data_IF_686765495564
#
_entry.id   IF_686765495564
#
_cell.length_a   1.000
_cell.length_b   1.000
_cell.length_c   1.000
_cell.angle_alpha   90.00
_cell.angle_beta   90.00
_cell.angle_gamma   90.00
#
_symmetry.space_group_name_H-M   'P 1'
#
loop_
_entity.id
_entity.type
_entity.pdbx_description
1 polymer ?
#
# COMPACT_ATOMS: atom_id res chain seq x y z
N UNK A 1 15.15 12.02 -49.77
CA UNK A 1 16.42 12.35 -49.21
C UNK A 1 17.16 11.30 -48.09
N UNK A 2 18.05 10.67 -48.28
CA UNK A 2 18.97 10.59 -47.20
C UNK A 2 18.88 10.48 -45.73
N UNK A 3 18.22 9.07 -44.79
CA UNK A 3 19.40 7.91 -44.52
C UNK A 3 19.14 6.45 -44.01
N UNK A 4 19.88 6.16 -44.64
CA UNK A 4 19.57 4.38 -43.01
C UNK A 4 20.92 4.70 -42.34
N UNK A 5 20.39 3.85 -41.26
CA UNK A 5 21.56 3.99 -39.86
C UNK A 5 20.88 2.52 -39.83
N UNK A 6 22.23 1.48 -39.58
CA UNK A 6 22.22 0.13 -38.87
C UNK A 6 22.40 -0.24 -37.79
N UNK A 7 21.98 -1.14 -36.70
CA UNK A 7 22.04 -1.89 -36.09
C UNK A 7 23.37 -1.81 -35.08
N UNK A 8 23.22 -1.94 -33.50
CA UNK A 8 23.82 -2.64 -32.83
C UNK A 8 22.94 -2.96 -31.67
N UNK A 9 23.45 -4.56 -31.54
CA UNK A 9 23.13 -5.08 -30.40
C UNK A 9 24.37 -4.98 -29.52
N UNK A 10 24.10 -4.82 -28.18
CA UNK A 10 24.79 -4.70 -27.43
C UNK A 10 24.64 -5.72 -25.88
N UNK A 11 24.89 -6.68 -26.10
CA UNK A 11 24.95 -7.55 -24.50
C UNK A 11 26.11 -7.53 -24.14
N UNK A 12 26.11 -7.20 -22.99
CA UNK A 12 27.37 -7.52 -21.61
C UNK A 12 26.22 -6.65 -20.44
N UNK A 13 26.50 -7.37 -19.04
CA UNK A 13 27.11 -7.98 -18.40
C UNK A 13 26.88 -8.43 -17.14
N UNK A 14 26.62 -9.57 -16.36
CA UNK A 14 26.13 -9.64 -14.79
C UNK A 14 27.70 -9.54 -14.26
N UNK A 15 27.56 -8.87 -13.43
CA UNK A 15 28.59 -8.76 -12.37
C UNK A 15 28.46 -8.16 -10.57
N UNK A 16 28.01 -9.73 -10.62
CA UNK A 16 27.91 -10.15 -8.87
C UNK A 16 29.22 -9.97 -8.38
N UNK A 17 29.18 -8.85 -7.48
CA UNK A 17 30.55 -9.06 -6.33
C UNK A 17 29.71 -9.28 -5.22
N UNK A 18 30.16 -10.77 -4.60
CA UNK A 18 30.02 -10.88 -3.42
C UNK A 18 31.28 -10.54 -2.83
N UNK A 19 31.73 -10.36 -1.24
CA UNK A 19 32.57 -10.40 -0.23
C UNK A 19 32.84 -8.67 -0.18
N UNK A 20 32.74 -8.75 1.31
CA UNK A 20 32.82 -9.68 2.30
C UNK A 20 33.16 -8.63 3.92
N UNK A 21 32.59 -9.36 4.95
CA UNK A 21 32.92 -8.84 6.52
C UNK A 21 34.17 -8.51 6.70
N UNK A 22 34.13 -7.15 7.17
CA UNK A 22 35.96 -7.00 8.30
C UNK A 22 35.45 -6.26 9.48
N UNK A 23 34.89 -7.05 10.42
CA UNK A 23 34.62 -5.76 12.28
C UNK A 23 36.24 -5.89 12.49
N UNK A 24 35.88 -4.56 13.40
CA UNK A 24 36.83 -4.65 14.27
C UNK A 24 36.19 -3.10 15.21
N UNK A 25 36.83 -3.69 16.70
CA UNK A 25 36.27 -3.25 17.97
C UNK A 25 37.22 -2.67 18.27
N UNK A 26 36.66 -1.37 19.01
CA UNK A 26 37.83 -0.53 20.34
C UNK A 26 37.23 0.55 20.88
N UNK A 27 36.15 0.58 21.99
CA UNK A 27 36.49 1.47 22.96
C UNK A 27 36.10 2.37 23.16
N UNK A 28 35.39 3.10 24.23
CA UNK A 28 35.19 2.73 25.40
C UNK A 28 34.46 3.99 26.45
N UNK A 29 33.26 4.13 26.83
CA UNK A 29 33.10 4.83 27.91
C UNK A 29 31.92 4.43 28.62
N UNK A 30 32.23 3.80 29.79
CA UNK A 30 31.21 3.55 31.22
C UNK A 30 30.56 5.30 31.30
N UNK A 31 30.01 5.83 31.69
CA UNK A 31 28.62 5.93 32.92
C UNK A 31 27.41 5.78 33.41
N UNK A 32 27.62 4.81 34.15
CA UNK A 32 26.31 4.64 34.94
C UNK A 32 25.82 5.62 36.18
N UNK A 33 24.29 6.19 36.65
CA UNK A 33 23.68 6.44 37.74
C UNK A 33 22.71 6.80 37.43
N UNK A 34 21.50 6.49 37.77
CA UNK A 34 19.87 6.99 38.22
C UNK A 34 20.42 6.42 39.73
N UNK A 35 19.04 6.61 40.59
CA UNK A 35 17.85 7.79 40.92
C UNK A 35 17.73 8.76 41.78
N UNK A 36 16.62 9.68 41.41
CA UNK A 36 16.31 10.42 42.58
C UNK A 36 14.78 9.68 42.62
N UNK A 37 14.57 9.22 43.93
CA UNK A 37 13.50 8.93 44.29
C UNK A 37 12.22 9.81 45.34
N UNK A 38 11.15 9.83 45.19
CA UNK A 38 9.45 10.02 45.31
C UNK A 38 8.78 11.34 46.64
N UNK A 39 7.95 11.62 45.88
CA UNK A 39 6.96 11.28 47.37
C UNK A 39 5.52 11.42 46.65
N UNK A 40 4.61 11.30 47.57
CA UNK A 40 3.50 11.15 47.48
C UNK A 40 2.64 11.89 48.44
N UNK A 41 1.33 12.53 48.00
CA UNK A 41 0.21 13.11 49.42
C UNK A 41 -0.64 13.23 48.46
N UNK A 42 -1.74 12.82 48.28
CA UNK A 42 -3.26 12.79 49.28
C UNK A 42 -4.07 14.07 48.76
N UNK A 43 -5.16 13.31 48.09
CA UNK A 43 -6.66 12.71 48.67
C UNK A 43 -7.05 14.05 49.67
N UNK A 44 -8.35 14.57 49.12
CA UNK A 44 -9.42 15.08 49.88
C UNK A 44 -10.57 15.86 48.91
N UNK A 45 -11.68 15.89 48.72
CA UNK A 45 -13.07 15.05 48.94
C UNK A 45 -14.04 15.95 48.42
N UNK A 46 -15.55 15.04 48.29
CA UNK A 46 -16.94 15.39 48.18
C UNK A 46 -17.09 16.12 47.06
N UNK A 47 -18.65 16.70 46.66
CA UNK A 47 -19.70 15.97 47.32
C UNK A 47 -20.47 15.95 46.06
N UNK A 48 -21.39 14.67 45.99
CA UNK A 48 -22.85 14.71 45.64
C UNK A 48 -23.82 15.69 44.59
N UNK A 49 -24.59 15.51 43.54
CA UNK A 49 -26.03 14.37 43.84
C UNK A 49 -26.74 14.29 42.64
N UNK A 50 -27.14 12.84 42.29
CA UNK A 50 -27.98 12.13 42.40
C UNK A 50 -29.13 12.56 40.92
N UNK A 51 -30.03 11.92 40.69
CA UNK A 51 -31.12 11.38 40.08
C UNK A 51 -31.26 10.72 38.74
N UNK A 52 -31.43 9.31 38.11
CA UNK A 52 -32.58 8.77 38.72
C UNK A 52 -33.78 8.85 37.63
N UNK A 53 -34.39 8.83 36.63
CA UNK A 53 -34.99 7.99 36.08
C UNK A 53 -36.22 7.86 36.06
N UNK A 54 -37.01 7.98 34.80
CA UNK A 54 -38.32 7.24 34.84
C UNK A 54 -38.62 6.96 32.95
N UNK A 55 -38.89 5.88 32.62
CA UNK A 55 -39.16 4.94 31.62
C UNK A 55 -40.29 6.40 30.41
N UNK A 56 -40.36 5.60 29.17
CA UNK A 56 -41.77 4.71 28.51
C UNK A 56 -41.02 4.28 27.42
N UNK A 57 -41.51 2.98 27.58
CA UNK A 57 -42.06 2.25 26.52
C UNK A 57 -42.68 2.48 25.24
N UNK A 58 -42.72 2.29 24.04
CA UNK A 58 -43.68 2.26 22.73
C UNK A 58 -43.28 1.48 22.05
N UNK A 59 -43.82 0.37 21.60
CA UNK A 59 -43.51 -0.59 20.53
C UNK A 59 -44.13 -0.49 19.28
N UNK A 60 -43.22 -0.34 18.21
CA UNK A 60 -44.16 -0.45 16.83
C UNK A 60 -43.30 -0.67 15.88
N UNK A 61 -43.87 -2.22 15.32
CA UNK A 61 -43.12 -2.72 14.57
C UNK A 61 -43.47 -2.51 13.14
N UNK A 62 -42.31 -2.17 12.19
CA UNK A 62 -42.67 -1.94 10.62
C UNK A 62 -41.50 -2.63 10.47
N UNK A 63 -41.87 -3.74 9.55
CA UNK A 63 -41.37 -4.49 8.53
C UNK A 63 -40.30 -3.54 7.37
N UNK A 64 -39.08 -3.11 7.36
CA UNK A 64 -38.74 -2.32 6.86
C UNK A 64 -37.01 -3.40 6.07
N UNK A 65 -37.60 -3.46 4.81
CA UNK A 65 -36.96 -4.41 3.61
C UNK A 65 -35.47 -4.13 4.19
N UNK A 66 -34.26 -5.23 4.10
CA UNK A 66 -33.28 -4.77 4.28
C UNK A 66 -32.67 -4.68 2.50
N UNK A 67 -32.97 -3.35 2.22
CA UNK A 67 -31.72 -3.20 1.04
C UNK A 67 -30.09 -3.00 1.41
N UNK A 68 -29.61 -3.97 1.33
CA UNK A 68 -28.21 -4.01 1.81
C UNK A 68 -27.20 -2.90 1.25
N UNK A 69 -27.16 -1.61 1.47
CA UNK A 69 -26.22 -0.37 1.22
C UNK A 69 -25.27 -0.50 1.80
N UNK A 70 -24.28 -0.11 1.27
CA UNK A 70 -22.62 0.67 2.23
C UNK A 70 -22.27 -0.59 3.12
N UNK A 71 -21.00 -1.52 2.24
CA UNK A 71 -20.21 -2.47 2.99
C UNK A 71 -19.08 -1.36 3.03
N UNK A 72 -19.10 -0.19 4.74
CA UNK A 72 -18.15 0.42 4.71
C UNK A 72 -16.88 -0.79 4.96
N UNK A 73 -15.73 -0.24 4.60
CA UNK A 73 -14.51 -1.21 4.40
C UNK A 73 -13.72 -1.31 5.81
N UNK A 74 -14.60 -2.13 6.39
CA UNK A 74 -14.13 -2.13 7.82
C UNK A 74 -12.92 -3.39 7.75
N UNK A 75 -12.10 -2.77 8.28
CA UNK A 75 -10.70 -4.32 8.28
C UNK A 75 -11.40 -4.83 9.92
N UNK A 76 -11.26 -6.02 9.27
CA UNK A 76 -11.85 -7.28 10.04
C UNK A 76 -10.66 -8.62 9.38
N UNK A 77 -11.09 -9.24 10.48
CA UNK A 77 -10.23 -10.41 10.69
C UNK A 77 -10.41 -11.45 9.52
N UNK A 78 -9.66 -12.43 8.83
CA UNK A 78 -10.22 -13.77 7.72
C UNK A 78 -10.34 -14.94 9.17
N UNK A 79 -10.92 -16.17 8.04
CA UNK A 79 -11.59 -17.18 8.87
C UNK A 79 -10.55 -17.64 9.81
N UNK A 80 -8.90 -17.34 9.72
CA UNK A 80 -7.93 -17.67 10.30
C UNK A 80 -7.33 -16.95 11.33
N UNK A 81 -8.42 -15.42 11.55
CA UNK A 81 -7.82 -15.13 12.71
C UNK A 81 -7.33 -13.62 11.91
N UNK A 82 -6.36 -13.80 11.29
CA UNK A 82 -5.63 -12.31 10.38
C UNK A 82 -6.32 -11.12 10.44
N UNK A 83 -5.67 -9.99 10.92
CA UNK A 83 -6.15 -9.06 10.65
C UNK A 83 -5.84 -8.48 8.74
N UNK A 84 -7.13 -8.33 8.20
CA UNK A 84 -7.00 -7.77 6.85
C UNK A 84 -7.13 -6.36 6.42
N UNK A 85 -6.21 -5.89 5.79
CA UNK A 85 -5.79 -4.34 5.17
C UNK A 85 -6.73 -4.35 3.82
N UNK A 86 -7.89 -3.79 3.75
CA UNK A 86 -8.53 -3.57 3.19
C UNK A 86 -8.43 -2.26 2.38
N UNK A 87 -8.22 -2.47 0.70
CA UNK A 87 -7.93 -1.11 0.02
C UNK A 87 -8.72 0.22 -0.26
N UNK A 88 -7.94 1.11 -0.12
CA UNK A 88 -9.19 2.25 -0.21
C UNK A 88 -10.09 2.40 -0.97
N UNK A 89 -11.57 3.37 -0.21
CA UNK A 89 -12.26 3.04 -1.59
C UNK A 89 -12.51 3.38 -2.79
N UNK A 90 -11.36 4.48 -2.96
CA UNK A 90 -10.68 5.37 -4.18
C UNK A 90 -10.36 3.92 -5.14
N UNK A 91 -9.81 2.81 -4.36
CA UNK A 91 -9.02 1.75 -5.47
C UNK A 91 -10.28 1.02 -5.85
N UNK A 92 -11.23 0.51 -5.24
CA UNK A 92 -11.67 -0.34 -5.23
C UNK A 92 -12.55 -0.56 -6.57
N UNK A 93 -12.62 -1.79 -7.11
CA UNK A 93 -13.26 -2.48 -8.53
C UNK A 93 -12.10 -2.34 -9.69
N UNK A 94 -12.75 -2.80 -11.01
CA UNK A 94 -11.64 -2.59 -11.62
C UNK A 94 -10.99 -1.32 -12.70
N UNK A 95 -9.65 -1.88 -13.21
CA UNK A 95 -8.96 -0.70 -13.63
C UNK A 95 -7.98 -1.55 -14.95
N UNK A 96 -7.63 -0.80 -15.83
CA UNK A 96 -7.02 -1.21 -17.47
C UNK A 96 -6.18 -0.48 -17.48
N UNK A 97 -4.84 -0.66 -17.71
CA UNK A 97 -3.50 0.20 -18.13
C UNK A 97 -2.94 -0.57 -19.33
N UNK A 98 -2.10 0.32 -19.75
CA UNK A 98 -1.42 -0.20 -21.21
C UNK A 98 0.20 -0.79 -20.38
N UNK A 99 0.64 -1.76 -20.35
CA UNK A 99 1.93 -2.25 -20.22
C UNK A 99 2.96 -1.74 -21.73
N UNK A 100 3.25 -0.74 -21.68
CA UNK A 100 4.43 -0.76 -22.71
C UNK A 100 5.27 -1.27 -22.89
N UNK A 101 6.05 -2.62 -21.59
CA UNK A 101 7.31 -3.28 -21.48
C UNK A 101 6.70 -4.49 -21.71
N UNK A 102 5.52 -5.18 -21.88
CA UNK A 102 4.82 -6.22 -22.24
C UNK A 102 4.09 -5.73 -23.51
N UNK A 103 4.20 -4.96 -23.37
CA UNK A 103 2.96 -4.39 -25.04
C UNK A 103 1.76 -4.71 -24.90
N UNK A 104 0.82 -4.71 -24.09
CA UNK A 104 -0.06 -5.36 -23.70
C UNK A 104 -1.24 -4.86 -22.63
N UNK A 105 -2.56 -5.26 -22.88
CA UNK A 105 -3.50 -3.88 -22.09
C UNK A 105 -3.53 -5.70 -20.78
N UNK A 106 -3.03 -4.57 -19.68
CA UNK A 106 -3.13 -4.94 -17.98
C UNK A 106 -4.64 -5.21 -17.13
N UNK A 107 -5.17 -5.92 -16.24
CA UNK A 107 -6.02 -5.51 -16.17
C UNK A 107 -6.25 -6.09 -14.29
N UNK A 108 -6.27 -4.91 -13.75
CA UNK A 108 -6.10 -4.87 -11.88
C UNK A 108 -7.89 -4.96 -11.24
N UNK A 109 -7.31 -5.63 -10.06
CA UNK A 109 -9.30 -5.23 -10.00
C UNK A 109 -8.53 -5.32 -8.08
N UNK A 110 -9.77 -4.60 -7.47
CA UNK A 110 -9.74 -4.37 -5.98
C UNK A 110 -10.83 -4.82 -5.26
N UNK A 111 -11.06 -5.49 -4.46
CA UNK A 111 -12.25 -6.30 -3.45
C UNK A 111 -11.75 -6.48 -2.15
N UNK A 112 -12.27 -5.34 -1.38
CA UNK A 112 -12.21 -5.32 0.12
C UNK A 112 -10.47 -5.55 0.23
N UNK A 113 -9.89 -6.59 0.98
CA UNK A 113 -8.48 -6.70 0.89
C UNK A 113 -7.91 -7.74 -0.27
N UNK A 114 -8.84 -8.16 -1.50
CA UNK A 114 -8.45 -8.84 -2.27
C UNK A 114 -8.36 -7.98 -3.35
N UNK A 115 -6.70 -8.22 -4.15
CA UNK A 115 -6.39 -7.71 -5.54
C UNK A 115 -6.09 -8.73 -6.78
N UNK A 116 -6.70 -8.78 -8.12
CA UNK A 116 -6.12 -9.67 -8.71
C UNK A 116 -5.73 -8.77 -10.09
N UNK A 117 -4.40 -9.12 -10.48
CA UNK A 117 -3.71 -8.34 -11.71
C UNK A 117 -3.47 -9.73 -12.71
N UNK A 118 -4.23 -9.26 -13.49
CA UNK A 118 -4.07 -10.40 -15.08
C UNK A 118 -4.68 -11.96 -14.54
N UNK A 119 -5.33 -12.04 -13.94
CA UNK A 119 -6.50 -13.33 -13.16
C UNK A 119 -5.32 -13.84 -11.93
N UNK A 120 -4.16 -13.18 -11.29
CA UNK A 120 -3.47 -13.59 -10.35
C UNK A 120 -3.87 -12.95 -9.14
N UNK A 121 -4.23 -13.79 -8.49
CA UNK A 121 -5.47 -13.73 -7.14
C UNK A 121 -4.66 -13.00 -5.92
N UNK A 122 -4.23 -11.96 -4.84
CA UNK A 122 -3.73 -11.97 -3.97
C UNK A 122 -4.46 -11.20 -2.38
N UNK A 123 -4.32 -11.12 -1.67
CA UNK A 123 -4.93 -10.40 -0.02
C UNK A 123 -3.81 -9.97 0.25
N UNK A 124 -4.05 -8.50 0.66
CA UNK A 124 -3.93 -7.64 1.51
C UNK A 124 -3.26 -8.08 2.98
N UNK A 125 -2.79 -7.95 3.84
CA UNK A 125 -3.10 -8.04 4.95
C UNK A 125 -1.91 -6.90 6.20
N UNK A 126 -2.26 -6.74 7.09
CA UNK A 126 -1.46 -5.72 7.68
C UNK A 126 -0.22 -6.49 8.36
N UNK A 127 1.43 -6.13 8.02
CA UNK A 127 2.29 -6.58 8.09
C UNK A 127 2.79 -6.99 9.55
N UNK A 128 2.18 -6.62 10.43
CA UNK A 128 2.18 -6.74 11.92
C UNK A 128 1.34 -7.92 12.43
N UNK A 129 0.72 -8.58 11.63
CA UNK A 129 0.12 -9.93 11.64
C UNK A 129 1.22 -11.29 11.64
N UNK A 130 2.42 -10.74 10.85
CA UNK A 130 3.17 -12.15 10.92
C UNK A 130 3.75 -12.84 12.52
N UNK A 131 3.71 -14.33 11.77
CA UNK A 131 4.10 -14.90 13.32
C UNK A 131 5.51 -14.70 13.29
N UNK A 132 5.80 -15.40 14.15
CA UNK A 132 7.52 -15.63 14.75
C UNK A 132 7.72 -16.47 13.72
N UNK A 133 7.30 -17.04 12.96
CA UNK A 133 7.83 -17.95 11.96
C UNK A 133 8.04 -17.11 10.75
N UNK A 134 7.00 -16.65 10.26
CA UNK A 134 6.73 -15.90 9.90
C UNK A 134 8.34 -14.80 9.69
N UNK A 135 8.23 -14.38 10.63
CA UNK A 135 9.63 -13.07 10.38
C UNK A 135 10.65 -13.61 10.93
N UNK A 136 11.17 -15.10 11.41
CA UNK A 136 11.99 -15.67 10.78
C UNK A 136 12.37 -16.28 9.49
N UNK A 137 11.32 -16.44 8.50
CA UNK A 137 11.09 -16.63 7.08
C UNK A 137 11.47 -15.50 6.37
N UNK A 138 10.80 -13.96 6.84
CA UNK A 138 11.08 -12.98 6.36
C UNK A 138 12.71 -12.51 6.70
N UNK A 139 13.19 -12.99 7.53
CA UNK A 139 14.11 -11.99 7.86
C UNK A 139 15.74 -13.33 7.53
N UNK A 140 15.78 -14.22 7.07
CA UNK A 140 16.48 -15.56 6.11
C UNK A 140 15.48 -15.96 5.85
N UNK A 141 15.93 -16.16 4.21
CA UNK A 141 15.14 -16.98 3.44
C UNK A 141 15.53 -18.41 3.12
N UNK A 142 16.63 -18.71 3.96
CA UNK A 142 16.70 -20.34 4.23
C UNK A 142 15.81 -21.10 4.71
N UNK A 143 14.96 -20.19 5.80
CA UNK A 143 13.99 -21.29 6.52
C UNK A 143 12.64 -21.52 5.67
N UNK A 144 12.10 -22.13 6.02
CA UNK A 144 10.85 -22.72 5.15
C UNK A 144 9.68 -21.47 5.18
N UNK A 145 9.35 -21.12 4.16
CA UNK A 145 8.18 -20.15 4.08
C UNK A 145 7.00 -21.04 4.32
N UNK A 146 5.34 -20.66 4.52
CA UNK A 146 4.81 -21.32 4.11
C UNK A 146 3.77 -20.63 2.45
N UNK A 147 3.69 -21.50 1.61
CA UNK A 147 3.50 -21.20 0.68
C UNK A 147 2.37 -20.41 -0.04
N UNK A 148 1.11 -20.82 0.93
CA UNK A 148 -0.44 -20.08 0.63
C UNK A 148 0.43 -18.46 0.55
N UNK A 149 0.92 -18.00 2.00
CA UNK A 149 1.28 -17.02 2.21
C UNK A 149 1.69 -16.19 1.11
N UNK A 150 3.34 -17.20 0.92
CA UNK A 150 4.24 -16.32 -0.31
C UNK A 150 4.00 -16.30 -1.75
N UNK A 151 2.71 -16.97 -2.10
CA UNK A 151 1.78 -16.76 -2.74
C UNK A 151 1.05 -15.76 -3.33
N UNK A 152 0.37 -15.78 -1.76
CA UNK A 152 -1.02 -15.14 -2.16
C UNK A 152 -1.25 -13.81 -1.29
N UNK A 153 -0.37 -13.79 -0.35
CA UNK A 153 -0.24 -12.81 0.30
C UNK A 153 1.08 -11.84 0.38
N UNK A 154 -0.10 -10.40 0.54
CA UNK A 154 1.31 -9.26 0.00
C UNK A 154 0.94 -8.43 1.91
N UNK A 155 2.03 -7.51 2.24
CA UNK A 155 1.76 -6.58 3.54
C UNK A 155 1.66 -5.15 2.80
N UNK A 156 0.24 -4.85 3.52
CA UNK A 156 -0.08 -3.39 2.74
C UNK A 156 0.64 -2.59 3.95
N UNK A 157 1.10 -1.70 3.23
CA UNK A 157 1.32 -0.50 4.59
C UNK A 157 0.36 0.81 3.46
N UNK A 158 0.53 2.17 4.51
CA UNK A 158 -0.29 2.83 3.77
C UNK A 158 0.20 4.27 4.35
N UNK A 159 0.53 5.30 3.34
CA UNK A 159 0.66 6.72 3.80
C UNK A 159 0.05 7.86 3.01
N UNK A 160 -0.09 9.11 3.89
CA UNK A 160 -0.87 10.17 3.32
C UNK A 160 0.51 11.64 2.73
N UNK A 161 0.30 11.80 1.74
CA UNK A 161 1.15 12.78 0.18
C UNK A 161 0.12 13.73 0.49
N UNK A 162 1.30 14.96 0.64
CA UNK A 162 -0.16 16.28 0.23
C UNK A 162 1.19 17.02 -0.67
N UNK A 163 2.48 16.34 -0.97
CA UNK A 163 3.62 16.87 -1.62
C UNK A 163 2.94 16.71 -3.49
N UNK A 164 3.04 17.79 -4.44
CA UNK A 164 3.88 17.77 -5.68
C UNK A 164 4.55 16.69 -6.09
N UNK A 165 4.61 15.89 -7.10
CA UNK A 165 3.53 15.63 -8.21
C UNK A 165 1.67 15.14 -8.01
N UNK A 166 2.20 14.62 -6.71
CA UNK A 166 1.27 13.58 -6.56
C UNK A 166 0.05 14.27 -6.03
N UNK A 167 -0.02 15.14 -5.07
CA UNK A 167 -0.94 15.82 -4.66
C UNK A 167 -0.69 17.50 -5.41
N UNK A 168 -1.71 17.68 -6.73
CA UNK A 168 -1.27 18.70 -7.77
C UNK A 168 -1.90 19.84 -6.35
N UNK A 169 -3.10 20.10 -5.76
CA UNK A 169 -3.95 21.05 -4.59
C UNK A 169 -3.82 20.61 -3.42
N UNK A 170 -2.62 20.11 -2.94
CA UNK A 170 -2.54 20.06 -1.40
C UNK A 170 -2.98 19.07 -0.67
N UNK A 171 -4.28 18.45 -1.08
CA UNK A 171 -5.24 17.69 -0.36
C UNK A 171 -4.23 16.42 -0.27
N UNK A 172 -4.24 15.46 0.57
CA UNK A 172 -4.13 14.36 1.08
C UNK A 172 -4.26 13.33 0.41
N UNK A 173 -3.21 12.51 -0.41
CA UNK A 173 -3.61 11.73 -1.75
C UNK A 173 -2.81 10.39 -0.74
N UNK A 174 -3.59 9.47 -0.15
CA UNK A 174 -3.74 8.33 0.36
C UNK A 174 -3.04 6.96 -0.54
N UNK A 175 -1.56 6.75 -0.33
CA UNK A 175 -0.43 6.03 -1.19
C UNK A 175 -0.28 4.44 -0.45
N UNK A 176 -0.73 3.48 -0.95
CA UNK A 176 -0.70 2.35 -0.30
C UNK A 176 0.31 1.34 -0.91
N UNK A 177 1.41 1.08 0.00
CA UNK A 177 2.47 -0.05 -0.87
C UNK A 177 2.57 -1.34 -0.55
N UNK A 178 3.07 -2.18 -1.37
CA UNK A 178 2.42 -3.61 -1.35
C UNK A 178 3.99 -4.13 -1.09
N UNK A 179 4.39 -5.06 -0.90
CA UNK A 179 5.34 -5.67 -0.10
C UNK A 179 5.04 -7.67 -0.26
N UNK A 180 5.48 -7.93 -1.01
CA UNK A 180 5.52 -9.97 -0.51
C UNK A 180 5.43 -10.00 0.60
N UNK A 181 4.87 -11.24 1.56
CA UNK A 181 4.82 -11.44 2.81
C UNK A 181 6.04 -11.68 3.04
N UNK A 182 6.92 -12.41 2.31
CA UNK A 182 8.13 -12.55 3.20
C UNK A 182 9.63 -11.64 2.43
N UNK A 183 8.68 -10.23 1.63
CA UNK A 183 9.76 -9.60 1.42
C UNK A 183 10.83 -8.81 2.41
N UNK A 184 11.99 -8.79 2.29
CA UNK A 184 12.69 -8.09 2.96
C UNK A 184 13.35 -7.33 2.55
N UNK A 185 13.49 -6.73 1.59
CA UNK A 185 14.17 -5.87 1.03
C UNK A 185 13.73 -5.54 -0.16
N UNK A 186 14.00 -4.07 -0.70
CA UNK A 186 12.97 -3.73 -1.81
C UNK A 186 12.07 -2.71 -1.65
N UNK A 187 11.65 -1.71 -2.52
CA UNK A 187 10.39 -0.64 -2.49
C UNK A 187 9.03 -1.12 -2.08
N UNK A 188 9.18 -2.65 -2.54
CA UNK A 188 7.79 -2.91 -3.56
C UNK A 188 7.10 -2.40 -4.32
N UNK A 189 5.59 -2.32 -4.61
CA UNK A 189 4.86 -1.46 -5.38
C UNK A 189 3.70 -0.86 -4.58
N UNK A 190 3.64 0.66 -5.26
CA UNK A 190 2.94 2.13 -4.58
C UNK A 190 1.54 1.98 -5.50
N UNK A 191 0.27 2.35 -4.93
CA UNK A 191 -0.36 2.42 -5.54
C UNK A 191 -1.39 3.46 -5.08
N UNK A 192 -1.37 4.71 -5.78
CA UNK A 192 -2.59 5.99 -5.67
C UNK A 192 -3.60 5.92 -6.58
N UNK A 193 -4.60 6.86 -6.08
CA UNK A 193 -5.55 6.96 -6.88
C UNK A 193 -5.85 8.89 -6.71
N UNK A 194 -5.30 9.33 -8.14
CA UNK A 194 -5.41 11.03 -8.08
C UNK A 194 -6.31 11.25 -9.48
N UNK A 195 -7.37 12.90 -9.13
CA UNK A 195 -8.27 12.83 -10.25
C UNK A 195 -7.36 13.76 -11.01
N UNK A 196 -7.43 12.97 -12.67
CA UNK A 196 -6.44 14.15 -13.66
C UNK A 196 -7.67 14.63 -14.64
N UNK A 197 -7.38 15.68 -15.74
CA UNK A 197 -7.82 15.53 -16.55
C UNK A 197 -7.35 15.46 -17.57
N UNK A 198 -8.36 14.41 -17.93
CA UNK A 198 -7.85 13.97 -19.59
C UNK A 198 -9.37 14.13 -20.84
N UNK A 199 -8.67 14.63 -21.42
CA UNK A 199 -9.81 14.78 -22.78
C UNK A 199 -10.84 16.16 -21.87
N UNK A 200 -10.62 17.20 -21.71
CA UNK A 200 -11.10 18.25 -20.74
C UNK A 200 -12.16 17.44 -19.57
N UNK A 201 -12.07 16.15 -19.19
CA UNK A 201 -12.80 15.62 -18.31
C UNK A 201 -11.79 15.27 -16.88
N UNK A 202 -12.83 15.91 -15.53
CA UNK A 202 -11.56 15.06 -14.87
C UNK A 202 -12.46 13.75 -14.13
N UNK A 203 -11.53 12.92 -14.13
CA UNK A 203 -11.97 11.51 -13.77
C UNK A 203 -10.38 10.71 -12.73
N UNK A 204 -10.65 9.82 -11.99
CA UNK A 204 -10.25 9.48 -11.41
C UNK A 204 -9.37 8.17 -12.45
N UNK A 205 -7.79 8.40 -11.88
CA UNK A 205 -6.76 7.42 -12.39
C UNK A 205 -6.10 7.02 -11.13
N UNK A 206 -5.66 5.73 -11.78
CA UNK A 206 -4.95 5.05 -10.82
C UNK A 206 -3.80 4.88 -10.89
N UNK A 207 -2.47 4.84 -10.32
CA UNK A 207 -0.79 4.82 -10.82
C UNK A 207 -0.04 3.75 -9.88
N UNK A 208 0.22 3.00 -10.67
CA UNK A 208 1.53 2.07 -10.06
C UNK A 208 2.71 2.37 -10.44
N UNK A 209 3.46 2.19 -9.38
CA UNK A 209 4.92 3.37 -8.96
C UNK A 209 5.62 2.30 -8.53
N UNK A 210 6.86 2.16 -8.33
CA UNK A 210 7.87 1.44 -7.73
C UNK A 210 9.16 2.08 -7.56
N UNK A 211 10.41 1.58 -6.64
CA UNK A 211 11.22 1.72 -6.39
C UNK A 211 10.82 3.02 -5.50
N UNK A 212 12.58 3.72 -4.80
CA UNK A 212 12.54 4.55 -3.72
C UNK A 212 12.08 5.50 -3.99
N UNK A 213 11.80 6.26 -4.92
CA UNK A 213 11.32 7.57 -5.13
C UNK A 213 9.70 7.47 -5.60
N UNK A 214 9.08 6.11 -5.66
CA UNK A 214 7.75 6.13 -6.09
C UNK A 214 7.62 6.50 -7.60
N UNK A 215 8.84 5.61 -8.19
CA UNK A 215 8.61 6.46 -9.93
C UNK A 215 7.44 5.38 -10.57
N UNK A 216 6.91 6.45 -11.76
CA UNK A 216 5.62 6.23 -12.13
C UNK A 216 5.86 5.01 -13.11
N UNK A 217 5.36 3.83 -13.09
CA UNK A 217 5.15 2.74 -14.34
C UNK A 217 4.08 2.57 -15.20
N UNK A 218 3.34 2.80 -14.63
CA UNK A 218 1.96 2.93 -15.12
C UNK A 218 0.60 3.87 -15.03
N UNK A 219 -0.03 3.99 -15.81
CA UNK A 219 -1.96 4.22 -15.35
C UNK A 219 -2.92 3.63 -15.87
N UNK A 220 -3.40 3.13 -15.04
CA UNK A 220 -4.91 2.64 -14.96
C UNK A 220 -6.04 3.07 -15.05
N UNK A 221 -6.96 2.94 -16.11
CA UNK A 221 -8.64 3.64 -16.25
C UNK A 221 -9.32 2.84 -16.13
N UNK A 222 -10.46 3.31 -16.11
CA UNK A 222 -11.27 2.46 -15.47
C UNK A 222 -12.61 1.70 -16.97
N UNK A 223 -12.33 2.22 -18.12
CA UNK A 223 -12.17 1.81 -19.37
C UNK A 223 -11.04 1.28 -20.32
N UNK A 224 -11.12 -0.09 -20.77
CA UNK A 224 -10.54 -0.44 -21.54
C UNK A 224 -10.06 0.63 -22.62
N UNK A 225 -10.87 1.10 -23.18
CA UNK A 225 -10.94 2.35 -24.66
C UNK A 225 -10.08 3.14 -24.26
N UNK A 226 -10.02 4.03 -23.06
CA UNK A 226 -9.62 4.72 -22.61
C UNK A 226 -8.08 4.66 -22.04
N UNK A 227 -7.43 3.31 -21.60
CA UNK A 227 -6.43 3.11 -21.60
C UNK A 227 -5.76 3.02 -22.76
N UNK A 228 -6.31 2.20 -23.84
CA UNK A 228 -5.79 2.10 -24.78
C UNK A 228 -5.53 3.78 -25.65
N UNK A 229 -6.31 4.97 -24.93
CA UNK A 229 -6.14 5.71 -25.98
C UNK A 229 -5.56 7.10 -25.25
N UNK A 230 -4.80 6.44 -24.12
CA UNK A 230 -4.04 7.01 -23.07
C UNK A 230 -2.55 6.30 -22.93
N UNK A 231 -2.34 5.31 -23.50
CA UNK A 231 -1.14 4.29 -23.52
C UNK A 231 0.12 5.09 -23.45
N UNK A 232 0.12 6.02 -24.42
CA UNK A 232 1.40 6.61 -24.34
C UNK A 232 1.76 8.06 -23.56
N UNK A 233 0.10 8.50 -23.14
CA UNK A 233 0.33 9.71 -22.09
C UNK A 233 0.49 9.80 -20.85
N UNK A 234 1.53 10.83 -20.77
CA UNK A 234 2.28 11.12 -18.99
C UNK A 234 0.81 11.59 -18.27
N UNK A 235 1.11 11.84 -17.53
CA UNK A 235 -0.31 12.85 -16.16
C UNK A 235 0.99 13.79 -15.59
N UNK A 236 0.16 14.69 -15.10
CA UNK A 236 0.60 15.82 -14.17
C UNK A 236 1.58 15.23 -12.72
N UNK A 237 1.01 14.14 -12.40
CA UNK A 237 1.31 13.61 -11.42
C UNK A 237 2.44 12.58 -11.49
N UNK A 238 3.33 12.81 -12.55
CA UNK A 238 4.06 11.32 -12.79
C UNK A 238 5.38 12.18 -11.78
N UNK A 239 6.59 10.10 -11.41
CA UNK A 239 7.67 11.05 -10.80
C UNK A 239 8.05 10.33 -11.72
N UNK A 240 8.88 10.51 -12.90
CA UNK A 240 10.33 10.20 -13.46
C UNK A 240 11.10 9.36 -12.79
N UNK A 241 12.01 8.65 -13.23
CA UNK A 241 13.24 8.22 -12.50
C UNK A 241 14.55 9.29 -12.92
N UNK A 242 14.50 9.80 -14.25
CA UNK A 242 15.21 10.19 -14.59
C UNK A 242 15.12 11.66 -14.36
N UNK A 243 13.97 12.22 -13.34
CA UNK A 243 14.11 14.20 -13.48
C UNK A 243 14.48 13.86 -12.13
N UNK A 244 15.93 14.65 -12.30
CA UNK A 244 16.80 14.61 -10.88
C UNK A 244 15.90 15.83 -10.16
N UNK A 245 16.13 15.00 -9.00
CA UNK A 245 16.05 15.59 -7.91
C UNK A 245 17.40 16.50 -7.58
#
# INVERSE_FOLDING_TARGET
MKKNWVRSLGILGLAVLLFGCSSQQGQEQKKAEQPHSAKKAASASKKTAKAASSASSSSSSSSSSSSSSSSANKSGSDDRGFKQSPFPQKMQGTWYGWDQYENKLKTISFSGNKFTLDGEVKYAYDGSVRTSEDQAALNDPSQKMDQEKQDKWVALSGSSLTEKPISQDGAPVQVINLLGWYQSAGAGTSYYVTQVQVNGQQMPVLTEAGGAGIWVQMHYYRSQSLALAQKDAGIPTDINQDDNY
#
